data_IF_470235288501
#
_entry.id   IF_470235288501
#
_cell.length_a   1.000
_cell.length_b   1.000
_cell.length_c   1.000
_cell.angle_alpha   90.00
_cell.angle_beta   90.00
_cell.angle_gamma   90.00
#
_symmetry.space_group_name_H-M   'P 1'
#
loop_
_entity.id
_entity.type
_entity.pdbx_description
1 polymer ?
#
# COMPACT_ATOMS: atom_id res chain seq x y z
N UNK A 1 5.73 -8.64 -26.26
CA UNK A 1 4.46 -8.82 -26.05
C UNK A 1 3.95 -8.82 -25.00
N UNK A 2 4.10 -7.92 -23.96
CA UNK A 2 2.96 -8.62 -22.68
C UNK A 2 3.10 -7.13 -21.67
N UNK A 3 2.48 -6.24 -22.69
CA UNK A 3 2.33 -4.99 -22.35
C UNK A 3 0.93 -4.78 -21.50
N UNK A 4 0.01 -5.71 -21.70
CA UNK A 4 -1.75 -5.02 -21.08
C UNK A 4 -2.05 -5.31 -19.59
N UNK A 5 -0.76 -5.36 -18.55
CA UNK A 5 -1.39 -5.78 -17.41
C UNK A 5 -1.25 -4.78 -16.15
N UNK A 6 -0.44 -3.64 -16.81
CA UNK A 6 0.06 -2.16 -16.27
C UNK A 6 -1.48 -1.16 -16.61
N UNK A 7 -1.68 -1.18 -17.81
CA UNK A 7 -2.53 -0.43 -18.49
C UNK A 7 -4.13 -0.49 -17.53
N UNK A 8 -4.33 -1.86 -17.52
CA UNK A 8 -5.42 -1.91 -16.62
C UNK A 8 -5.64 -1.64 -15.08
N UNK A 9 -4.54 -1.70 -14.99
CA UNK A 9 -4.84 -1.43 -13.20
C UNK A 9 -4.71 0.09 -13.02
N UNK A 10 -3.97 0.61 -13.81
CA UNK A 10 -3.88 2.23 -13.75
C UNK A 10 -4.87 2.69 -13.89
N UNK A 11 -5.94 2.53 -15.25
CA UNK A 11 -7.30 3.21 -15.02
C UNK A 11 -8.18 2.13 -14.34
N UNK A 12 -7.92 1.72 -13.31
CA UNK A 12 -8.97 1.93 -12.36
C UNK A 12 -8.73 2.52 -10.91
N UNK A 13 -7.36 2.84 -10.85
CA UNK A 13 -6.67 3.85 -9.64
C UNK A 13 -7.27 5.43 -10.14
N UNK A 14 -7.14 5.73 -11.56
CA UNK A 14 -7.37 6.99 -12.11
C UNK A 14 -8.98 7.18 -11.90
N UNK A 15 -10.03 5.59 -11.74
CA UNK A 15 -11.36 6.36 -11.31
C UNK A 15 -11.95 6.12 -9.94
N UNK A 16 -10.84 5.13 -8.92
CA UNK A 16 -11.28 4.92 -8.01
C UNK A 16 -10.29 5.81 -6.66
N UNK A 17 -9.22 6.14 -7.38
CA UNK A 17 -8.46 7.65 -6.27
C UNK A 17 -8.36 8.39 -6.15
N UNK A 18 -9.33 9.46 -6.72
CA UNK A 18 -10.14 10.43 -6.49
C UNK A 18 -10.52 10.58 -5.21
N UNK A 19 -10.49 11.49 -3.99
CA UNK A 19 -10.76 12.06 -2.89
C UNK A 19 -9.99 10.86 -2.31
N UNK A 20 -8.90 9.85 -2.41
CA UNK A 20 -8.79 8.97 -0.83
C UNK A 20 -7.61 9.77 -0.03
N UNK A 21 -7.62 10.92 0.22
CA UNK A 21 -7.03 11.63 0.70
C UNK A 21 -8.13 12.12 1.80
N UNK A 22 -9.15 12.39 1.93
CA UNK A 22 -10.42 12.45 2.85
C UNK A 22 -10.33 11.10 3.91
N UNK A 23 -10.59 10.33 3.33
CA UNK A 23 -10.69 8.53 3.98
C UNK A 23 -9.07 7.83 4.15
N UNK A 24 -8.18 8.27 3.94
CA UNK A 24 -6.88 7.48 3.75
C UNK A 24 -5.89 8.81 4.31
N UNK A 25 -6.18 8.93 5.93
CA UNK A 25 -5.13 9.73 6.72
C UNK A 25 -3.76 8.59 7.33
N UNK A 26 -2.92 9.21 7.47
CA UNK A 26 -1.79 8.81 7.74
C UNK A 26 -2.72 8.23 9.40
N UNK A 27 -2.45 6.98 9.84
CA UNK A 27 -2.11 6.71 11.32
C UNK A 27 -0.95 6.95 11.78
N UNK A 28 -0.90 7.79 13.50
CA UNK A 28 0.22 8.24 13.52
C UNK A 28 1.24 7.31 14.43
N UNK A 29 0.68 5.94 14.15
CA UNK A 29 2.40 4.35 14.93
C UNK A 29 2.60 4.32 13.69
N UNK A 30 2.23 4.15 12.19
CA UNK A 30 3.06 4.08 11.44
C UNK A 30 4.02 4.95 10.67
N UNK A 31 2.99 6.17 10.66
CA UNK A 31 4.00 7.58 10.58
C UNK A 31 4.93 7.49 11.04
N UNK A 32 5.17 6.90 13.09
CA UNK A 32 6.33 7.52 13.21
C UNK A 32 7.48 6.56 12.74
N UNK A 33 7.11 5.66 12.56
CA UNK A 33 7.99 4.31 12.44
C UNK A 33 8.47 4.73 11.12
N UNK A 34 7.77 5.11 10.25
CA UNK A 34 8.26 5.76 9.03
C UNK A 34 8.90 6.84 9.08
N UNK A 35 8.98 7.87 9.86
CA UNK A 35 9.64 8.64 10.46
C UNK A 35 10.78 8.48 10.59
N UNK A 36 11.00 7.67 11.30
CA UNK A 36 12.37 7.41 12.12
C UNK A 36 13.16 6.15 11.07
N UNK A 37 12.53 5.92 10.08
CA UNK A 37 13.64 5.58 9.19
C UNK A 37 14.01 5.82 8.02
N UNK A 38 13.03 7.10 8.21
CA UNK A 38 13.90 8.11 7.27
C UNK A 38 14.54 9.32 7.25
N UNK A 39 14.85 9.46 8.99
CA UNK A 39 15.00 10.25 9.73
C UNK A 39 16.77 10.66 8.83
N UNK A 40 16.92 12.10 8.85
CA UNK A 40 18.42 12.65 8.37
C UNK A 40 18.09 12.62 7.13
N UNK A 41 17.45 11.89 6.12
CA UNK A 41 17.41 11.86 4.71
C UNK A 41 17.02 13.48 4.23
N UNK A 42 17.61 14.09 3.26
CA UNK A 42 17.28 15.51 2.71
C UNK A 42 16.40 14.81 1.42
N UNK A 43 16.85 14.39 0.83
CA UNK A 43 15.93 14.09 -0.64
C UNK A 43 15.46 12.33 -0.61
N UNK A 44 14.10 12.66 -0.83
CA UNK A 44 13.41 11.24 -0.81
C UNK A 44 12.82 10.77 -2.38
N UNK A 45 12.98 9.52 -2.23
CA UNK A 45 12.04 9.23 -3.70
C UNK A 45 10.97 8.39 -3.23
N UNK A 46 9.70 8.76 -3.64
CA UNK A 46 8.19 7.94 -3.04
C UNK A 46 7.98 7.24 -4.21
N UNK A 47 8.47 5.87 -4.11
CA UNK A 47 7.71 4.81 -5.35
C UNK A 47 6.06 4.63 -5.00
N UNK A 48 5.58 4.81 -6.19
CA UNK A 48 3.55 4.71 -5.50
C UNK A 48 3.58 6.06 -4.82
N UNK A 49 3.74 7.02 -5.11
CA UNK A 49 3.60 7.80 -3.75
C UNK A 49 2.07 8.39 -3.42
N UNK A 50 1.01 7.67 -4.35
CA UNK A 50 -0.39 8.44 -4.73
C UNK A 50 -0.92 9.47 -4.14
N UNK A 51 -1.32 10.06 -2.66
CA UNK A 51 -1.59 10.89 -2.14
C UNK A 51 -0.48 11.58 -1.34
N UNK A 52 0.47 11.53 -1.30
CA UNK A 52 1.11 11.31 -0.46
C UNK A 52 1.71 11.43 1.25
N UNK A 53 0.45 10.80 1.75
CA UNK A 53 0.16 10.52 3.05
C UNK A 53 1.14 10.24 3.97
N UNK A 54 2.50 9.28 3.77
CA UNK A 54 3.35 8.78 4.51
C UNK A 54 4.85 9.92 4.28
N UNK A 55 4.96 10.85 2.96
CA UNK A 55 6.05 11.50 2.79
C UNK A 55 6.45 12.49 4.03
N UNK A 56 7.75 12.47 4.53
CA UNK A 56 8.59 13.20 5.59
C UNK A 56 8.06 14.72 4.94
N UNK A 57 7.36 15.76 5.89
CA UNK A 57 7.42 16.60 5.60
C UNK A 57 9.00 17.48 5.87
N UNK A 58 10.01 17.14 5.96
CA UNK A 58 11.34 17.99 6.45
C UNK A 58 12.29 17.33 5.31
N UNK A 59 11.81 16.92 4.68
CA UNK A 59 12.61 16.38 3.15
C UNK A 59 12.24 16.84 1.56
N UNK A 60 13.17 16.56 1.21
CA UNK A 60 12.63 16.91 -0.69
C UNK A 60 11.91 15.65 -1.09
N UNK A 61 10.60 15.82 -1.24
CA UNK A 61 10.21 14.31 -1.60
C UNK A 61 9.56 15.04 -3.15
N UNK A 62 10.51 13.62 -3.82
CA UNK A 62 9.76 13.59 -5.63
C UNK A 62 8.70 12.14 -5.66
N UNK A 63 7.61 12.43 -5.85
CA UNK A 63 7.05 11.24 -6.25
C UNK A 63 7.02 10.45 -7.56
N UNK A 64 6.61 9.41 -7.46
CA UNK A 64 6.86 8.41 -8.86
C UNK A 64 5.50 7.58 -8.78
N UNK A 65 4.43 7.64 -9.99
CA UNK A 65 3.53 6.66 -9.90
C UNK A 65 2.94 6.58 -11.33
N UNK A 66 2.81 5.55 -11.63
CA UNK A 66 2.13 5.41 -13.64
C UNK A 66 1.12 6.27 -13.93
N UNK A 67 0.00 6.96 -12.77
CA UNK A 67 -0.84 7.48 -13.05
C UNK A 67 -0.37 8.81 -12.74
N UNK A 68 -0.80 9.76 -13.92
CA UNK A 68 -0.39 11.36 -13.70
C UNK A 68 -2.13 12.15 -12.81
N UNK A 69 -2.75 11.01 -12.94
CA UNK A 69 -3.85 11.76 -11.94
C UNK A 69 -4.23 11.46 -10.76
N UNK A 70 -2.77 10.17 -10.61
CA UNK A 70 -2.79 10.51 -8.72
C UNK A 70 -1.40 11.29 -8.30
N UNK A 71 -0.49 11.71 -9.83
CA UNK A 71 0.53 12.98 -8.99
C UNK A 71 0.02 14.07 -9.10
N UNK A 72 -0.70 14.30 -9.88
CA UNK A 72 -1.67 15.77 -9.98
C UNK A 72 -2.29 16.30 -8.50
N UNK A 73 -2.13 14.64 -7.95
CA UNK A 73 -2.60 14.94 -6.55
C UNK A 73 -1.89 15.14 -5.71
N UNK A 74 -0.44 14.64 -5.62
CA UNK A 74 0.28 14.92 -4.99
C UNK A 74 0.48 16.42 -4.54
N UNK A 75 0.89 16.83 -3.36
CA UNK A 75 0.77 17.50 -2.75
C UNK A 75 2.66 18.47 -3.07
N UNK A 76 3.46 17.71 -3.28
CA UNK A 76 5.09 17.72 -3.15
C UNK A 76 4.90 18.64 -4.84
N UNK A 77 6.32 19.39 -5.21
CA UNK A 77 6.55 19.94 -6.57
C UNK A 77 7.04 19.11 -7.44
N UNK A 78 7.71 18.00 -6.47
CA UNK A 78 8.50 17.56 -7.87
C UNK A 78 7.40 15.59 -7.78
N UNK A 79 7.32 15.39 -9.43
CA UNK A 79 7.31 14.20 -9.55
C UNK A 79 7.79 13.79 -11.05
N UNK A 80 7.57 12.26 -11.16
CA UNK A 80 7.93 11.48 -12.38
C UNK A 80 6.63 10.43 -12.90
N UNK A 81 6.41 10.62 -13.62
CA UNK A 81 5.47 9.37 -14.35
C UNK A 81 6.20 8.48 -14.63
N UNK A 82 6.56 7.27 -13.54
CA UNK A 82 7.22 6.20 -14.16
C UNK A 82 6.90 4.68 -13.24
N UNK A 83 7.76 3.27 -13.65
CA UNK A 83 6.86 2.25 -13.18
C UNK A 83 8.42 1.82 -12.19
N UNK A 84 8.06 1.40 -10.92
CA UNK A 84 8.85 0.86 -9.95
C UNK A 84 10.36 0.25 -10.89
N UNK A 85 10.01 -0.44 -11.49
CA UNK A 85 11.17 -1.31 -12.46
C UNK A 85 12.01 -0.64 -13.08
N UNK A 86 11.11 0.79 -13.35
CA UNK A 86 12.13 1.78 -14.56
C UNK A 86 12.14 3.02 -14.31
N UNK A 87 12.96 3.41 -12.80
CA UNK A 87 12.89 4.51 -12.39
C UNK A 87 13.71 5.83 -13.39
N UNK A 88 13.35 6.93 -13.95
CA UNK A 88 13.78 8.10 -14.46
C UNK A 88 15.05 9.01 -13.96
N UNK A 89 15.98 8.25 -12.97
CA UNK A 89 16.74 8.76 -12.47
C UNK A 89 18.48 7.64 -12.28
N UNK A 90 19.44 8.61 -12.43
CA UNK A 90 20.70 8.17 -11.92
C UNK A 90 20.79 7.07 -10.70
N UNK A 91 21.82 6.54 -10.81
CA UNK A 91 22.50 5.70 -9.79
C UNK A 91 22.40 7.03 -8.27
N UNK A 92 22.47 6.21 -7.56
CA UNK A 92 22.90 7.02 -5.77
C UNK A 92 22.50 8.92 -5.77
N UNK A 93 20.84 8.87 -6.80
CA UNK A 93 20.65 10.44 -6.72
C UNK A 93 20.00 10.59 -5.54
N UNK A 94 19.40 9.93 -4.60
CA UNK A 94 18.49 10.48 -3.25
C UNK A 94 19.26 9.93 -2.16
N UNK A 95 19.10 10.34 -1.17
CA UNK A 95 19.56 9.90 0.43
C UNK A 95 18.88 8.63 0.64
N UNK A 96 17.39 8.74 0.59
CA UNK A 96 16.60 7.57 0.76
C UNK A 96 15.41 7.59 -0.63
N UNK A 97 15.16 5.93 -0.60
CA UNK A 97 14.00 5.17 -1.26
C UNK A 97 13.08 5.21 -0.49
N UNK A 98 11.73 5.21 -0.48
CA UNK A 98 10.23 4.81 -0.06
C UNK A 98 9.63 4.26 -0.91
N UNK A 99 8.47 3.33 -0.20
CA UNK A 99 7.12 2.67 -0.76
C UNK A 99 6.60 2.05 0.50
N UNK A 100 5.48 3.10 -0.26
CA UNK A 100 4.00 2.31 1.25
C UNK A 100 3.12 1.59 0.88
N UNK A 101 3.03 0.53 0.82
CA UNK A 101 1.75 -0.41 0.53
C UNK A 101 1.53 -0.25 -1.08
N UNK A 102 2.22 -0.38 -1.68
CA UNK A 102 2.56 -0.19 -3.50
C UNK A 102 2.97 -1.56 -3.68
N UNK A 103 4.22 -2.67 -3.46
CA UNK A 103 5.09 -3.47 -3.81
C UNK A 103 4.00 -4.29 -4.54
N UNK A 104 2.87 -4.70 -3.67
CA UNK A 104 2.43 -5.38 -4.23
C UNK A 104 1.19 -5.32 -5.38
N UNK A 105 1.65 -4.07 -6.34
CA UNK A 105 1.12 -3.46 -6.98
C UNK A 105 2.26 -3.88 -8.37
N UNK A 106 3.43 -4.10 -8.20
CA UNK A 106 4.67 -4.25 -9.18
C UNK A 106 4.52 -5.78 -9.80
N UNK A 107 4.86 -5.14 -11.33
CA UNK A 107 4.60 -6.71 -11.87
C UNK A 107 6.23 -7.37 -11.67
N UNK A 108 7.47 -7.29 -11.52
CA UNK A 108 8.63 -7.70 -11.38
C UNK A 108 9.09 -7.73 -9.80
N UNK A 109 8.70 -8.49 -8.68
CA UNK A 109 8.55 -8.45 -7.60
C UNK A 109 10.76 -8.37 -7.28
N UNK A 110 11.29 -8.67 -7.94
CA UNK A 110 12.63 -8.62 -8.17
C UNK A 110 13.53 -6.75 -8.80
N UNK A 111 12.77 -6.75 -9.63
CA UNK A 111 13.47 -5.93 -10.44
C UNK A 111 12.52 -4.36 -9.88
N UNK A 112 11.78 -4.19 -9.57
CA UNK A 112 11.25 -2.91 -8.66
C UNK A 112 12.44 -3.13 -7.38
N UNK A 113 12.98 -3.44 -6.69
CA UNK A 113 13.41 -3.75 -5.28
C UNK A 113 15.39 -3.41 -5.71
N UNK A 114 15.35 -4.46 -6.76
CA UNK A 114 16.66 -3.88 -7.61
C UNK A 114 16.79 -2.18 -8.19
N UNK A 115 15.97 -0.86 -8.94
CA UNK A 115 15.78 0.04 -9.21
C UNK A 115 15.72 0.68 -8.03
N UNK A 116 14.92 0.23 -6.76
CA UNK A 116 15.58 1.03 -5.40
C UNK A 116 16.73 1.44 -5.31
N UNK A 117 17.08 0.15 -4.83
CA UNK A 117 18.89 0.13 -4.58
C UNK A 117 19.72 0.46 -5.65
N UNK A 118 19.64 0.66 -7.07
CA UNK A 118 20.17 1.23 -7.82
C UNK A 118 19.92 2.98 -7.53
N UNK A 119 18.92 3.62 -7.27
CA UNK A 119 18.46 5.00 -6.90
C UNK A 119 19.24 5.55 -5.82
N UNK A 120 19.02 4.67 -4.66
CA UNK A 120 19.64 4.87 -3.23
C UNK A 120 20.03 3.86 -2.36
N UNK A 121 20.94 3.40 -1.50
CA UNK A 121 21.41 2.58 -1.14
C UNK A 121 20.25 1.75 0.39
N UNK A 122 19.88 3.80 0.87
CA UNK A 122 18.86 3.04 1.83
C UNK A 122 17.32 3.52 1.59
N UNK A 123 16.46 2.46 1.82
CA UNK A 123 15.65 2.03 1.95
C UNK A 123 14.42 1.68 2.38
N UNK A 124 13.07 2.00 2.19
CA UNK A 124 12.12 2.04 3.69
C UNK A 124 10.95 1.40 2.83
N UNK A 125 10.32 0.28 2.66
CA UNK A 125 9.53 -0.47 2.95
C UNK A 125 8.56 -0.74 3.99
N UNK A 126 6.85 -0.03 3.31
CA UNK A 126 5.99 -0.66 4.60
C UNK A 126 4.98 -1.14 3.47
N UNK A 127 5.05 -2.63 4.26
CA UNK A 127 4.35 -3.72 3.12
C UNK A 127 3.30 -4.70 3.93
N UNK A 128 2.98 -5.61 3.47
CA UNK A 128 2.58 -6.94 4.21
C UNK A 128 3.16 -8.11 3.72
N UNK A 129 3.30 -9.01 4.33
CA UNK A 129 3.74 -10.26 3.97
C UNK A 129 2.67 -11.59 3.65
N UNK A 130 2.97 -11.57 2.45
CA UNK A 130 1.74 -12.51 1.80
C UNK A 130 1.60 -13.89 2.39
N UNK A 131 2.66 -14.41 3.25
CA UNK A 131 2.87 -15.45 3.37
C UNK A 131 2.75 -15.78 5.08
N UNK A 132 2.37 -14.39 5.70
CA UNK A 132 1.85 -14.58 6.97
C UNK A 132 0.36 -15.27 7.08
N UNK A 133 0.52 -16.47 8.04
CA UNK A 133 -0.64 -17.45 8.66
C UNK A 133 -1.74 -16.68 9.13
N UNK A 134 -1.98 -15.58 9.79
CA UNK A 134 -3.12 -15.16 10.16
C UNK A 134 -3.80 -13.70 9.52
N UNK A 135 -4.44 -14.61 8.84
CA UNK A 135 -5.14 -13.24 7.89
C UNK A 135 -6.45 -12.50 8.79
N UNK A 136 -6.96 -11.35 8.66
CA UNK A 136 -7.91 -10.56 9.05
C UNK A 136 -9.11 -11.76 9.02
N UNK A 137 -9.68 -11.77 9.99
CA UNK A 137 -10.83 -12.19 10.42
C UNK A 137 -11.87 -12.42 8.97
N UNK A 138 -11.94 -11.24 9.04
CA UNK A 138 -13.22 -10.25 8.16
C UNK A 138 -13.29 -11.22 6.49
N UNK A 139 -11.45 -11.66 6.13
CA UNK A 139 -11.13 -11.83 4.91
C UNK A 139 -11.76 -13.40 5.30
N UNK A 140 -11.21 -14.27 6.25
CA UNK A 140 -11.66 -15.77 5.93
C UNK A 140 -12.65 -15.91 6.47
N UNK A 141 -13.73 -15.02 6.98
CA UNK A 141 -15.15 -15.42 7.56
C UNK A 141 -16.12 -14.78 6.71
N UNK A 142 -16.06 -13.43 5.92
CA UNK A 142 -17.13 -12.96 5.36
C UNK A 142 -16.58 -12.76 3.82
N UNK A 143 -15.53 -12.60 3.69
CA UNK A 143 -15.04 -11.80 2.02
C UNK A 143 -14.43 -12.92 1.70
N UNK A 144 -14.27 -14.38 1.43
CA UNK A 144 -13.16 -14.99 1.33
C UNK A 144 -13.02 -14.97 -0.28
N UNK A 145 -14.19 -14.33 -1.38
CA UNK A 145 -13.95 -13.81 -2.83
C UNK A 145 -12.83 -12.77 -3.11
N UNK A 146 -12.52 -12.11 -2.11
CA UNK A 146 -11.56 -11.06 -1.93
C UNK A 146 -10.02 -12.35 -2.46
N UNK A 147 -9.79 -13.14 -1.96
CA UNK A 147 -8.84 -14.17 -2.28
C UNK A 147 -8.76 -13.99 -3.82
N UNK A 148 -10.07 -14.10 -4.28
CA UNK A 148 -10.20 -15.05 -6.01
C UNK A 148 -10.13 -13.24 -6.43
N UNK A 149 -10.50 -12.59 -6.41
CA UNK A 149 -10.78 -10.96 -6.96
C UNK A 149 -9.07 -10.10 -7.56
N UNK A 150 -8.13 -10.64 -6.95
CA UNK A 150 -6.49 -10.40 -6.81
C UNK A 150 -6.42 -11.32 -8.17
N UNK A 151 -6.75 -12.68 -8.53
CA UNK A 151 -6.69 -13.39 -9.63
C UNK A 151 -7.77 -13.00 -11.28
N UNK A 152 -8.38 -12.08 -10.68
CA UNK A 152 -9.21 -11.06 -11.96
C UNK A 152 -10.42 -12.33 -12.03
N UNK A 153 -10.87 -13.23 -11.02
CA UNK A 153 -12.26 -13.63 -11.26
C UNK A 153 -13.13 -13.56 -10.27
N UNK A 154 -14.33 -12.49 -10.34
CA UNK A 154 -15.46 -12.20 -9.47
C UNK A 154 -16.55 -12.20 -9.66
N UNK A 155 -17.86 -12.96 -9.32
CA UNK A 155 -19.14 -11.91 -9.85
C UNK A 155 -19.27 -10.67 -9.68
N UNK A 156 -20.49 -9.97 -9.65
CA UNK A 156 -20.29 -8.65 -9.38
C UNK A 156 -20.16 -8.46 -7.82
N UNK A 157 -19.13 -7.84 -7.50
CA UNK A 157 -17.89 -7.46 -6.25
C UNK A 157 -19.41 -6.79 -5.34
N UNK A 158 -20.29 -5.76 -5.53
CA UNK A 158 -21.10 -5.44 -5.03
C UNK A 158 -22.57 -6.34 -4.52
N UNK A 159 -22.78 -7.80 -4.62
CA UNK A 159 -23.65 -8.31 -4.39
C UNK A 159 -23.01 -9.27 -3.50
N UNK A 160 -21.45 -9.73 -3.68
CA UNK A 160 -20.56 -10.58 -2.69
C UNK A 160 -20.34 -9.78 -1.21
N UNK A 161 -20.38 -8.37 -1.43
CA UNK A 161 -20.10 -7.43 -0.26
C UNK A 161 -21.29 -7.44 0.29
N UNK A 162 -22.38 -6.91 -0.49
CA UNK A 162 -23.80 -6.99 0.68
C UNK A 162 -23.93 -8.38 1.39
N UNK A 163 -24.38 -9.18 0.64
CA UNK A 163 -24.27 -10.65 1.60
C UNK A 163 -23.62 -10.75 2.68
N UNK A 164 -22.11 -10.26 2.44
CA UNK A 164 -21.38 -10.71 3.74
C UNK A 164 -21.38 -9.56 5.11
N UNK A 165 -21.92 -8.09 4.28
CA UNK A 165 -22.13 -6.79 5.29
C UNK A 165 -23.40 -7.05 6.25
N UNK A 166 -24.28 -7.89 5.48
CA UNK A 166 -25.36 -8.58 6.28
C UNK A 166 -25.45 -9.55 7.05
N UNK A 167 -24.50 -10.77 7.01
CA UNK A 167 -23.78 -11.55 7.57
C UNK A 167 -23.35 -11.02 9.04
N UNK A 168 -22.34 -10.49 8.96
CA UNK A 168 -21.78 -9.32 9.70
C UNK A 168 -22.35 -8.76 10.60
N UNK A 169 -23.25 -7.98 10.04
CA UNK A 169 -24.91 -6.84 10.96
C UNK A 169 -25.56 -8.14 11.86
N UNK A 170 -25.90 -9.37 10.97
CA UNK A 170 -26.69 -10.45 12.29
C UNK A 170 -26.16 -10.65 13.23
N UNK A 171 -24.64 -11.55 13.09
CA UNK A 171 -23.54 -12.13 13.94
C UNK A 171 -23.10 -10.71 15.05
N UNK A 172 -22.87 -9.66 14.68
CA UNK A 172 -23.05 -8.23 15.80
C UNK A 172 -23.73 -7.95 16.17
N UNK A 173 -25.33 -7.99 15.79
CA UNK A 173 -26.45 -7.65 16.63
C UNK A 173 -26.96 -9.50 17.44
N UNK A 174 -26.66 -10.47 17.37
CA UNK A 174 -26.65 -11.52 17.84
C UNK A 174 -25.64 -11.69 19.16
N UNK A 175 -24.73 -10.91 19.02
CA UNK A 175 -23.40 -10.74 20.09
C UNK A 175 -22.56 -12.37 19.56
N UNK A 176 -22.91 -12.81 18.33
CA UNK A 176 -22.43 -14.18 17.36
C UNK A 176 -20.83 -13.78 17.66
N UNK A 177 -20.53 -13.03 17.05
CA UNK A 177 -19.25 -12.72 16.31
C UNK A 177 -18.25 -12.34 17.50
N UNK A 178 -18.94 -11.62 18.67
CA UNK A 178 -18.50 -11.35 20.07
C UNK A 178 -17.62 -12.63 20.86
N UNK A 179 -18.79 -13.77 20.50
CA UNK A 179 -18.47 -14.86 21.25
C UNK A 179 -17.26 -15.79 20.66
N UNK A 180 -17.03 -15.66 19.23
CA UNK A 180 -16.44 -15.93 18.56
C UNK A 180 -15.29 -15.50 18.22
N UNK A 181 -14.97 -14.20 18.49
CA UNK A 181 -13.88 -13.16 18.39
C UNK A 181 -13.32 -12.43 19.64
N UNK A 182 -13.72 -13.20 21.12
CA UNK A 182 -13.66 -13.03 22.70
C UNK A 182 -12.34 -12.03 22.65
N UNK A 183 -11.21 -12.83 21.72
CA UNK A 183 -9.81 -13.01 22.59
C UNK A 183 -9.72 -11.59 21.37
N UNK A 184 -10.05 -11.25 20.26
CA UNK A 184 -9.42 -9.90 19.60
C UNK A 184 -10.52 -8.91 20.16
N UNK A 185 -11.16 -8.84 21.26
CA UNK A 185 -12.01 -7.96 21.93
C UNK A 185 -10.81 -6.93 23.25
N UNK A 186 -10.36 -8.42 23.49
CA UNK A 186 -8.93 -7.97 24.83
C UNK A 186 -7.58 -7.53 24.53
N UNK A 187 -7.11 -7.66 22.96
CA UNK A 187 -6.27 -7.48 22.08
C UNK A 187 -6.05 -6.43 22.19
N UNK A 188 -4.93 -5.94 22.67
CA UNK A 188 -4.11 -4.41 22.84
C UNK A 188 -3.59 -4.13 21.23
N UNK A 189 -3.28 -5.41 20.43
CA UNK A 189 -2.50 -5.54 18.90
C UNK A 189 -2.49 -6.89 18.63
N UNK A 190 -2.88 -6.56 17.35
CA UNK A 190 -2.56 -8.12 16.50
C UNK A 190 -1.83 -8.05 15.11
N UNK A 191 -1.24 -9.10 15.04
CA UNK A 191 -0.51 -9.42 14.00
C UNK A 191 -0.97 -9.98 12.53
N UNK A 192 -0.79 -8.97 11.37
CA UNK A 192 -1.69 -9.10 10.41
C UNK A 192 -0.96 -9.29 9.56
N UNK A 193 0.43 -9.37 9.56
CA UNK A 193 1.30 -9.51 8.77
C UNK A 193 2.02 -8.57 7.87
N UNK A 194 1.69 -6.77 8.26
CA UNK A 194 2.49 -6.00 7.84
C UNK A 194 3.72 -6.03 8.82
N UNK A 195 5.08 -5.05 7.56
CA UNK A 195 6.41 -5.28 8.03
C UNK A 195 7.09 -3.92 7.44
N UNK A 196 7.58 -3.35 8.27
CA UNK A 196 8.14 -2.53 7.60
C UNK A 196 9.76 -2.83 7.78
N UNK A 197 10.45 -2.78 6.42
CA UNK A 197 11.62 -3.41 6.30
C UNK A 197 12.49 -2.14 5.82
N UNK A 198 13.85 -2.22 6.08
CA UNK A 198 14.65 -1.17 6.22
C UNK A 198 15.67 -1.18 5.98
N UNK A 199 16.43 -0.70 5.02
CA UNK A 199 18.18 -1.13 4.64
C UNK A 199 18.93 -0.42 5.60
N UNK A 200 19.80 -0.53 6.04
CA UNK A 200 20.86 0.53 6.31
C UNK A 200 21.90 1.19 6.09
N UNK A 201 21.97 2.53 5.94
CA UNK A 201 23.38 3.32 4.86
C UNK A 201 24.89 2.51 5.08
#
# INVERSE_FOLDING_TARGET
MTSGAHGGRSATYDRIGVGYREVRRPDPRPASLIGEALAGARTVVNIGAEAGSYGPADAEVTAVDPSQVRLDQHPGPREARAVAEELPFVERQFDTVMAVMTVHHWSDARRGPAEMGRVSRRQTVFTWDPGHERELWMVSEYLPEIRETEHGRCPALAEVVGAAVERLRADLASGSWARRHADLLSAESVDHGYRLVVTGG
#
